data_IF_588365940591
#
_entry.id   IF_588365940591
#
_cell.length_a   1.000
_cell.length_b   1.000
_cell.length_c   1.000
_cell.angle_alpha   90.00
_cell.angle_beta   90.00
_cell.angle_gamma   90.00
#
_symmetry.space_group_name_H-M   'P 1'
#
loop_
_entity.id
_entity.type
_entity.pdbx_description
1 polymer ?
#
# COMPACT_ATOMS: atom_id res chain seq x y z
N UNK A 1 -13.53 -35.52 3.19
CA UNK A 1 -13.84 -35.23 2.52
C UNK A 1 -14.10 -33.88 2.41
N UNK A 2 -13.24 -33.55 1.45
CA UNK A 2 -12.88 -32.22 0.53
C UNK A 2 -14.19 -31.60 -0.06
N UNK A 3 -14.58 -30.86 -0.34
CA UNK A 3 -15.57 -30.29 -1.43
C UNK A 3 -14.46 -29.11 -2.31
N UNK A 4 -14.14 -29.42 -3.25
CA UNK A 4 -13.50 -28.81 -4.39
C UNK A 4 -14.44 -27.61 -5.38
N UNK A 5 -14.19 -26.36 -4.63
CA UNK A 5 -15.14 -25.02 -5.02
C UNK A 5 -14.44 -24.83 -6.70
N UNK A 6 -15.22 -25.23 -7.62
CA UNK A 6 -14.60 -25.55 -8.67
C UNK A 6 -14.85 -23.79 -9.25
N UNK A 7 -13.87 -22.90 -9.71
CA UNK A 7 -14.67 -22.03 -10.11
C UNK A 7 -14.23 -21.82 -11.59
N UNK A 8 -15.53 -21.71 -12.16
CA UNK A 8 -15.70 -21.62 -12.86
C UNK A 8 -15.86 -20.50 -13.69
N UNK A 9 -14.00 -19.81 -14.03
CA UNK A 9 -14.03 -18.53 -15.11
C UNK A 9 -14.89 -18.75 -16.30
N UNK A 10 -16.42 -18.60 -16.39
CA UNK A 10 -16.89 -18.37 -17.52
C UNK A 10 -17.08 -16.99 -17.88
N UNK A 11 -15.71 -16.51 -18.62
CA UNK A 11 -15.42 -15.23 -19.04
C UNK A 11 -16.73 -14.77 -20.44
N UNK A 12 -18.02 -14.11 -19.21
CA UNK A 12 -18.56 -13.58 -19.82
C UNK A 12 -18.30 -12.84 -20.60
N UNK A 13 -17.77 -12.41 -22.06
CA UNK A 13 -17.29 -11.17 -22.79
C UNK A 13 -18.95 -10.45 -22.49
N UNK A 14 -19.68 -10.07 -21.61
CA UNK A 14 -20.50 -9.03 -21.54
C UNK A 14 -20.22 -7.31 -22.20
N UNK A 15 -19.91 -7.33 -23.39
CA UNK A 15 -20.37 -6.60 -23.82
C UNK A 15 -21.78 -5.80 -23.75
N UNK A 16 -22.12 -5.02 -22.87
CA UNK A 16 -23.13 -4.30 -22.07
C UNK A 16 -23.10 -2.94 -23.32
N UNK A 17 -23.92 -3.15 -24.35
CA UNK A 17 -24.84 -1.97 -24.66
C UNK A 17 -25.54 -1.53 -24.43
N UNK A 18 -25.40 -0.13 -24.00
CA UNK A 18 -26.20 0.56 -23.38
C UNK A 18 -27.68 0.77 -23.98
N UNK A 19 -28.57 0.38 -23.16
CA UNK A 19 -30.09 0.50 -23.81
C UNK A 19 -30.19 1.91 -23.92
N UNK A 20 -30.71 1.74 -25.38
CA UNK A 20 -30.93 2.86 -26.33
C UNK A 20 -32.38 3.05 -25.43
N UNK A 21 -32.64 3.82 -24.38
CA UNK A 21 -33.86 4.65 -24.17
C UNK A 21 -33.76 6.23 -23.99
N UNK A 22 -33.38 6.56 -24.90
CA UNK A 22 -33.55 8.09 -25.07
C UNK A 22 -34.73 8.79 -23.98
N UNK A 23 -34.15 9.63 -23.17
CA UNK A 23 -34.73 10.15 -22.23
C UNK A 23 -34.31 10.76 -20.87
N UNK A 24 -34.27 9.61 -19.80
CA UNK A 24 -33.92 10.36 -18.60
C UNK A 24 -32.47 9.98 -18.19
N UNK A 25 -31.31 9.31 -18.61
CA UNK A 25 -30.41 8.97 -18.69
C UNK A 25 -29.56 9.99 -19.75
N UNK A 26 -29.93 10.42 -20.91
CA UNK A 26 -29.07 11.70 -21.87
C UNK A 26 -29.65 12.76 -21.18
N UNK A 27 -31.12 13.19 -20.23
CA UNK A 27 -31.54 14.20 -20.14
C UNK A 27 -30.76 14.87 -18.33
N UNK A 28 -30.75 13.50 -17.41
CA UNK A 28 -29.61 13.46 -16.10
C UNK A 28 -27.99 14.33 -16.85
N UNK A 29 -27.55 13.32 -17.68
CA UNK A 29 -25.80 14.05 -18.52
C UNK A 29 -26.22 15.70 -18.54
N UNK A 30 -27.02 15.75 -19.52
CA UNK A 30 -27.64 16.96 -20.26
C UNK A 30 -27.45 18.41 -18.67
N UNK A 31 -28.75 17.86 -17.91
CA UNK A 31 -28.75 18.20 -16.96
C UNK A 31 -27.36 19.12 -15.89
N UNK A 32 -26.59 18.03 -15.90
CA UNK A 32 -25.34 18.26 -15.14
C UNK A 32 -24.12 18.53 -16.42
N UNK A 33 -24.03 19.01 -17.27
CA UNK A 33 -23.25 19.24 -18.24
C UNK A 33 -21.90 18.40 -18.75
N UNK A 34 -22.27 17.13 -18.22
CA UNK A 34 -21.33 16.19 -18.67
C UNK A 34 -22.14 15.01 -19.56
N UNK A 35 -20.88 14.49 -20.67
CA UNK A 35 -21.18 13.55 -21.29
C UNK A 35 -21.65 12.22 -21.31
N UNK A 36 -22.23 11.26 -21.25
CA UNK A 36 -22.04 10.62 -20.79
C UNK A 36 -21.11 9.40 -22.00
N UNK A 37 -20.45 8.14 -21.39
CA UNK A 37 -19.94 7.42 -22.01
C UNK A 37 -20.50 6.58 -23.26
N UNK A 38 -19.46 6.46 -24.19
CA UNK A 38 -20.17 5.96 -24.98
C UNK A 38 -19.80 4.11 -25.20
N UNK A 39 -19.13 3.62 -24.20
CA UNK A 39 -18.80 2.15 -23.91
C UNK A 39 -18.04 2.61 -22.62
N UNK A 40 -18.82 1.29 -21.73
CA UNK A 40 -17.95 1.28 -20.34
C UNK A 40 -17.19 -0.19 -20.35
N UNK A 41 -16.05 -0.15 -19.72
CA UNK A 41 -14.70 -1.27 -19.80
C UNK A 41 -15.82 -2.07 -18.79
N UNK A 42 -14.86 -3.14 -18.33
CA UNK A 42 -15.12 -4.14 -16.96
C UNK A 42 -15.47 -3.11 -16.02
N UNK A 43 -16.50 -2.96 -14.85
CA UNK A 43 -16.69 -2.00 -13.74
C UNK A 43 -15.70 -2.70 -12.72
N UNK A 44 -15.25 -3.86 -12.88
CA UNK A 44 -13.61 -4.28 -12.02
C UNK A 44 -12.47 -3.72 -12.14
N UNK A 45 -12.65 -2.71 -13.00
CA UNK A 45 -11.18 -1.57 -13.45
C UNK A 45 -11.32 -0.51 -12.11
N UNK A 46 -12.24 -0.45 -11.89
CA UNK A 46 -12.59 0.77 -10.94
C UNK A 46 -12.54 0.37 -9.27
N UNK A 47 -12.02 -0.84 -9.78
CA UNK A 47 -11.92 -1.17 -7.72
C UNK A 47 -10.38 -0.96 -7.26
N UNK A 48 -8.98 -0.12 -7.96
CA UNK A 48 -8.51 0.50 -7.86
C UNK A 48 -8.52 1.85 -7.17
N UNK A 49 -8.10 2.09 -6.68
CA UNK A 49 -8.47 3.90 -5.99
C UNK A 49 -7.71 4.59 -7.51
N UNK A 50 -6.51 4.44 -7.55
CA UNK A 50 -5.77 5.25 -8.90
C UNK A 50 -6.18 5.09 -9.92
N UNK A 51 -6.84 4.01 -10.65
CA UNK A 51 -7.96 3.74 -11.90
C UNK A 51 -9.13 4.51 -11.77
N UNK A 52 -9.47 4.62 -10.47
CA UNK A 52 -10.58 5.36 -10.38
C UNK A 52 -10.76 6.94 -10.35
N UNK A 53 -9.32 7.41 -9.53
CA UNK A 53 -9.61 8.45 -9.88
C UNK A 53 -8.91 9.14 -10.71
N UNK A 54 -8.03 8.60 -11.82
CA UNK A 54 -8.13 9.12 -13.27
C UNK A 54 -8.64 8.74 -14.22
N UNK A 55 -9.80 8.35 -13.90
CA UNK A 55 -11.03 8.34 -15.07
C UNK A 55 -11.84 9.43 -15.36
N UNK A 56 -12.29 9.95 -16.27
CA UNK A 56 -13.14 11.27 -16.85
C UNK A 56 -14.48 10.98 -16.01
N UNK A 57 -14.61 11.92 -15.39
CA UNK A 57 -15.74 12.51 -14.69
C UNK A 57 -17.25 11.58 -15.31
N UNK A 58 -17.64 11.72 -16.50
CA UNK A 58 -18.64 11.19 -17.22
C UNK A 58 -18.79 10.01 -17.26
N UNK A 59 -17.28 8.98 -17.47
CA UNK A 59 -17.32 7.43 -17.37
C UNK A 59 -17.77 6.88 -15.94
N UNK A 60 -16.73 7.61 -14.81
CA UNK A 60 -16.97 7.65 -13.83
C UNK A 60 -18.74 7.35 -13.29
N UNK A 61 -19.29 8.33 -13.77
CA UNK A 61 -20.88 8.48 -13.57
C UNK A 61 -21.88 7.13 -14.19
N UNK A 62 -21.19 7.18 -15.37
CA UNK A 62 -21.45 6.36 -16.43
C UNK A 62 -21.59 4.81 -15.67
N UNK A 63 -20.44 4.27 -14.81
CA UNK A 63 -20.22 3.23 -14.52
C UNK A 63 -20.71 3.33 -13.34
N UNK A 64 -21.29 3.89 -12.43
CA UNK A 64 -21.73 4.28 -10.85
C UNK A 64 -23.18 4.22 -11.47
N UNK A 65 -23.94 4.64 -12.34
CA UNK A 65 -25.56 4.69 -13.29
C UNK A 65 -25.65 3.12 -12.87
N UNK A 66 -24.82 2.54 -13.80
CA UNK A 66 -24.96 1.43 -14.15
C UNK A 66 -25.31 0.15 -13.58
N UNK A 67 -24.01 0.42 -12.24
CA UNK A 67 -23.67 -0.81 -10.91
C UNK A 67 -25.76 0.01 -9.76
N UNK A 68 -25.95 1.22 -9.76
CA UNK A 68 -26.57 1.33 -8.97
C UNK A 68 -28.33 0.79 -10.09
N UNK A 69 -28.94 1.28 -11.83
CA UNK A 69 -29.64 0.19 -11.91
C UNK A 69 -29.50 -1.29 -12.43
N UNK A 70 -27.98 -1.78 -12.43
CA UNK A 70 -28.17 -2.94 -11.61
C UNK A 70 -28.41 -3.39 -10.18
N UNK A 71 -28.26 -2.76 -9.19
CA UNK A 71 -28.60 -3.19 -7.55
C UNK A 71 -30.35 -3.22 -7.65
N UNK A 72 -31.02 -1.91 -7.70
CA UNK A 72 -32.46 -1.76 -8.50
C UNK A 72 -33.16 -3.03 -9.19
N UNK A 73 -32.30 -3.24 -10.47
CA UNK A 73 -33.17 -4.72 -11.23
C UNK A 73 -32.67 -5.89 -10.09
N UNK A 74 -31.66 -6.18 -9.48
CA UNK A 74 -31.47 -7.31 -8.71
C UNK A 74 -32.85 -7.21 -7.43
N UNK A 75 -32.81 -6.11 -6.92
CA UNK A 75 -33.80 -5.71 -5.58
C UNK A 75 -35.48 -6.07 -6.07
N UNK A 76 -35.86 -6.04 -7.52
CA UNK A 76 -37.13 -6.24 -7.99
C UNK A 76 -38.10 -5.38 -7.90
N UNK A 77 -38.10 -4.17 -7.24
CA UNK A 77 -38.63 -3.04 -7.41
C UNK A 77 -39.16 -2.23 -8.70
N UNK A 78 -40.27 -2.02 -8.61
CA UNK A 78 -40.62 -0.92 -9.57
C UNK A 78 -40.74 0.62 -8.79
N UNK A 79 -39.87 0.93 -9.76
CA UNK A 79 -38.80 2.42 -9.63
C UNK A 79 -39.77 3.74 -10.22
N UNK A 80 -41.00 4.15 -10.19
CA UNK A 80 -41.34 4.72 -10.66
C UNK A 80 -40.43 6.43 -11.10
N UNK A 81 -39.87 6.95 -10.11
CA UNK A 81 -39.10 7.72 -9.92
C UNK A 81 -38.12 7.63 -8.82
N UNK A 82 -36.94 8.37 -9.41
CA UNK A 82 -35.38 8.24 -8.37
C UNK A 82 -35.75 9.66 -7.16
N UNK A 83 -36.09 9.00 -6.33
CA UNK A 83 -36.28 10.19 -5.39
C UNK A 83 -34.76 10.17 -4.40
N UNK A 84 -34.69 10.88 -3.50
CA UNK A 84 -33.34 11.15 -2.31
C UNK A 84 -33.90 9.55 -1.34
N UNK A 85 -34.80 9.42 -1.25
CA UNK A 85 -35.78 8.64 -0.03
C UNK A 85 -35.41 6.97 -0.40
N UNK A 86 -35.14 6.05 -1.93
CA UNK A 86 -35.11 5.68 -2.36
C UNK A 86 -33.33 5.49 -2.49
N UNK A 87 -32.24 6.01 -2.48
CA UNK A 87 -30.96 6.24 -2.85
C UNK A 87 -30.51 5.87 -0.87
N UNK A 88 -31.40 6.88 -0.36
CA UNK A 88 -30.85 6.74 1.08
C UNK A 88 -31.24 5.20 2.03
N UNK A 89 -32.48 4.57 1.20
CA UNK A 89 -32.69 3.23 1.50
C UNK A 89 -31.72 2.04 0.82
N UNK A 90 -31.05 2.64 -0.36
CA UNK A 90 -30.28 1.54 -0.49
C UNK A 90 -28.91 2.00 -0.44
N UNK A 91 -28.07 2.88 0.08
CA UNK A 91 -26.99 3.49 0.83
C UNK A 91 -27.09 2.72 2.67
N UNK A 92 -28.45 2.52 3.16
CA UNK A 92 -28.95 1.86 4.50
C UNK A 92 -28.46 0.64 4.32
N UNK A 93 -29.15 -0.44 3.06
CA UNK A 93 -28.67 -2.02 3.04
C UNK A 93 -27.43 -2.03 2.54
N UNK A 94 -26.62 -1.08 1.81
CA UNK A 94 -24.92 -1.45 1.85
C UNK A 94 -24.22 -1.63 2.81
N UNK A 95 -24.69 -0.20 3.88
CA UNK A 95 -24.19 -0.12 5.17
C UNK A 95 -24.53 -1.22 5.75
N UNK A 96 -25.73 -1.98 6.05
CA UNK A 96 -25.92 -2.97 6.50
C UNK A 96 -25.21 -4.51 6.14
N UNK A 97 -24.73 -4.63 4.81
CA UNK A 97 -24.15 -5.87 4.29
C UNK A 97 -22.74 -5.44 4.87
N UNK A 98 -22.15 -4.49 4.55
CA UNK A 98 -20.50 -3.95 4.86
C UNK A 98 -20.13 -4.17 6.41
N UNK A 99 -21.75 -3.86 7.21
CA UNK A 99 -21.54 -4.13 8.76
C UNK A 99 -21.06 -5.17 9.14
N UNK A 100 -22.73 -6.51 8.50
CA UNK A 100 -22.35 -7.89 8.53
C UNK A 100 -21.52 -8.42 8.41
N UNK A 101 -21.01 -8.39 7.17
CA UNK A 101 -19.37 -9.06 6.68
C UNK A 101 -18.17 -8.92 7.30
N UNK A 102 -18.36 -7.22 7.75
CA UNK A 102 -17.42 -6.92 8.66
C UNK A 102 -17.34 -7.48 10.15
N UNK A 103 -18.55 -7.45 10.83
CA UNK A 103 -19.05 -8.46 11.80
C UNK A 103 -18.70 -9.70 11.91
N UNK A 104 -18.70 -10.09 10.53
CA UNK A 104 -18.29 -12.10 10.56
C UNK A 104 -17.16 -12.24 10.48
N UNK A 105 -16.21 -10.84 9.87
CA UNK A 105 -14.53 -10.69 9.84
C UNK A 105 -13.97 -10.82 11.44
N UNK A 106 -14.64 -10.02 12.09
CA UNK A 106 -14.31 -9.57 13.49
C UNK A 106 -14.23 -10.90 14.25
N UNK A 107 -15.30 -11.69 14.12
CA UNK A 107 -15.63 -12.69 15.37
C UNK A 107 -15.21 -13.90 15.06
N UNK A 108 -14.43 -13.67 13.59
CA UNK A 108 -13.77 -15.09 12.78
C UNK A 108 -12.51 -15.53 13.66
N UNK A 109 -12.23 -16.42 14.29
CA UNK A 109 -11.61 -17.25 15.02
C UNK A 109 -9.81 -16.67 15.35
N UNK A 110 -9.99 -17.36 13.51
CA UNK A 110 -8.03 -17.09 13.23
C UNK A 110 -8.02 -15.65 13.03
N UNK A 111 -8.72 -14.86 12.81
CA UNK A 111 -8.62 -12.74 13.42
C UNK A 111 -8.61 -12.83 14.55
N UNK A 112 -9.06 -13.15 15.25
CA UNK A 112 -9.42 -12.80 16.96
C UNK A 112 -7.70 -13.33 17.47
N UNK A 113 -7.22 -14.45 17.28
CA UNK A 113 -6.25 -15.05 17.32
C UNK A 113 -4.99 -14.26 17.03
N UNK A 114 -4.84 -14.03 15.48
CA UNK A 114 -4.06 -12.45 15.22
C UNK A 114 -4.07 -11.27 16.09
N UNK A 115 -5.31 -10.89 16.01
CA UNK A 115 -5.48 -9.65 16.61
C UNK A 115 -5.05 -9.72 18.29
N UNK A 116 -5.65 -10.56 18.66
CA UNK A 116 -4.83 -10.32 20.04
C UNK A 116 -3.49 -10.63 20.66
N UNK A 117 -3.11 -11.45 19.55
CA UNK A 117 -1.53 -11.17 19.36
C UNK A 117 -0.26 -9.81 19.12
N UNK A 118 -1.32 -9.00 17.95
CA UNK A 118 -1.07 -7.68 17.73
C UNK A 118 -1.49 -6.91 19.16
N UNK A 119 -2.46 -7.06 19.47
CA UNK A 119 -2.54 -6.20 20.64
C UNK A 119 -1.80 -6.11 21.82
N UNK A 120 -1.26 -7.51 22.13
CA UNK A 120 0.26 -8.40 23.10
C UNK A 120 1.06 -7.87 22.96
N UNK A 121 1.50 -7.15 21.77
CA UNK A 121 2.70 -7.15 21.19
C UNK A 121 2.63 -5.50 21.35
N UNK A 122 1.72 -4.98 21.22
CA UNK A 122 1.51 -3.55 21.03
C UNK A 122 1.43 -3.17 22.53
N UNK A 123 0.57 -4.16 23.36
CA UNK A 123 0.91 -3.34 24.92
C UNK A 123 2.23 -3.69 25.62
N UNK A 124 3.05 -4.59 25.01
CA UNK A 124 4.47 -4.67 25.59
C UNK A 124 5.26 -3.77 24.69
N UNK A 125 4.81 -3.21 23.96
CA UNK A 125 5.72 -1.76 23.24
C UNK A 125 5.28 -0.38 23.94
N UNK A 126 3.96 -0.65 23.90
CA UNK A 126 3.37 0.79 25.02
C UNK A 126 4.02 0.33 26.33
N UNK A 127 4.28 -0.49 27.05
CA UNK A 127 4.29 -0.96 28.46
C UNK A 127 6.12 -0.73 28.19
N UNK A 128 7.04 -0.81 26.97
CA UNK A 128 8.48 -0.71 27.18
C UNK A 128 8.74 1.11 27.52
N UNK A 129 9.09 1.54 28.52
CA UNK A 129 9.76 2.93 28.85
C UNK A 129 10.68 2.96 28.02
N UNK A 130 10.47 3.24 26.54
CA UNK A 130 11.70 4.06 25.96
C UNK A 130 12.85 5.28 26.28
N UNK A 131 11.98 6.00 26.89
CA UNK A 131 12.82 6.90 27.78
C UNK A 131 13.77 6.64 28.96
N UNK A 132 13.15 5.64 29.80
CA UNK A 132 14.56 5.32 30.32
C UNK A 132 15.14 4.34 29.79
N UNK A 133 15.12 3.58 29.15
CA UNK A 133 15.85 2.66 28.42
C UNK A 133 17.17 3.36 27.51
N UNK A 134 16.59 4.60 26.88
CA UNK A 134 17.18 5.41 26.42
C UNK A 134 18.43 6.35 26.95
N UNK A 135 17.62 6.68 28.30
CA UNK A 135 18.75 7.26 29.83
C UNK A 135 19.75 6.12 29.75
N UNK A 136 19.44 4.62 30.38
CA UNK A 136 20.19 4.07 31.07
C UNK A 136 20.14 2.59 30.12
N UNK A 137 20.43 2.18 29.19
CA UNK A 137 20.41 1.28 28.55
C UNK A 137 21.01 -0.27 29.19
N UNK A 138 20.43 -1.21 29.07
CA UNK A 138 20.55 -2.83 29.88
C UNK A 138 22.16 -2.53 29.82
N UNK A 139 22.85 -2.93 28.52
CA UNK A 139 23.80 -2.88 28.02
C UNK A 139 25.38 -1.93 29.14
N UNK A 140 24.54 -0.57 29.60
CA UNK A 140 25.21 0.17 30.08
C UNK A 140 25.31 0.21 31.69
N UNK A 141 23.79 -0.23 32.41
CA UNK A 141 23.38 -0.46 33.48
C UNK A 141 23.70 -1.53 34.13
N UNK A 142 24.17 -3.08 33.18
CA UNK A 142 24.58 -4.05 33.35
C UNK A 142 26.08 -4.36 33.84
N UNK A 143 26.82 -4.04 32.32
CA UNK A 143 28.18 -4.54 31.51
C UNK A 143 28.58 -2.99 31.45
N UNK A 144 28.41 -1.50 32.34
CA UNK A 144 29.39 -0.80 32.31
C UNK A 144 29.66 -0.35 30.77
N UNK A 145 29.15 -0.46 29.73
CA UNK A 145 29.42 -0.66 28.70
C UNK A 145 28.37 0.04 27.49
N UNK A 146 28.71 0.59 26.50
CA UNK A 146 27.49 1.09 25.20
C UNK A 146 28.30 0.23 23.74
N UNK A 147 29.23 0.04 23.66
CA UNK A 147 29.46 -0.62 22.66
C UNK A 147 28.97 -2.31 22.35
N UNK A 148 27.74 -2.26 22.92
CA UNK A 148 27.54 -4.23 23.15
C UNK A 148 27.09 -4.46 21.47
N UNK A 149 26.86 -3.35 20.78
CA UNK A 149 26.55 -3.49 19.36
C UNK A 149 27.91 -4.21 18.21
N UNK A 150 29.35 -4.29 18.87
CA UNK A 150 30.88 -4.68 18.31
C UNK A 150 31.10 -5.91 19.30
N UNK A 151 30.81 -5.62 20.41
CA UNK A 151 31.87 -6.49 21.36
C UNK A 151 30.69 -7.87 20.92
N UNK A 152 29.74 -8.03 20.99
CA UNK A 152 28.89 -9.70 20.48
C UNK A 152 29.65 -10.04 19.75
N UNK A 153 29.83 -8.75 18.31
CA UNK A 153 30.31 -9.80 17.13
C UNK A 153 32.25 -10.12 17.27
N UNK A 154 33.04 -9.33 18.07
CA UNK A 154 34.03 -10.13 18.75
C UNK A 154 34.37 -11.24 19.49
N UNK A 155 32.99 -11.14 20.51
CA UNK A 155 33.00 -12.29 21.30
C UNK A 155 32.33 -14.05 20.44
N UNK A 156 32.02 -13.77 19.09
CA UNK A 156 31.13 -14.68 18.29
C UNK A 156 32.42 -15.18 17.63
N UNK A 157 33.47 -14.22 16.95
CA UNK A 157 34.50 -14.46 16.59
C UNK A 157 35.90 -15.13 17.33
N UNK A 158 35.51 -14.96 18.39
CA UNK A 158 36.74 -15.37 19.43
C UNK A 158 36.25 -16.66 19.68
N UNK A 159 35.01 -17.08 19.85
CA UNK A 159 34.02 -18.43 20.13
C UNK A 159 34.41 -19.32 19.09
N UNK A 160 34.54 -19.22 17.76
CA UNK A 160 34.81 -19.66 16.45
C UNK A 160 36.31 -20.08 16.49
N UNK A 161 37.04 -19.42 17.19
CA UNK A 161 38.49 -19.51 17.26
C UNK A 161 39.02 -21.03 18.03
N UNK A 162 38.11 -21.24 19.37
CA UNK A 162 38.13 -21.87 20.51
C UNK A 162 37.85 -23.76 19.86
N UNK A 163 38.89 -23.97 20.09
CA UNK A 163 38.31 -25.95 19.46
C UNK A 163 37.38 -26.47 20.08
N UNK A 164 36.78 -26.28 21.65
CA UNK A 164 35.39 -26.43 21.71
C UNK A 164 34.91 -25.64 22.81
N UNK A 165 34.15 -24.64 22.11
CA UNK A 165 33.14 -24.12 22.85
C UNK A 165 31.95 -24.59 23.45
N UNK A 166 31.66 -23.91 24.48
CA UNK A 166 29.87 -24.57 25.21
C UNK A 166 29.02 -24.33 23.95
N UNK A 167 28.20 -25.34 23.62
CA UNK A 167 26.87 -25.38 23.00
C UNK A 167 26.14 -23.91 23.09
N UNK A 168 25.92 -24.33 24.45
CA UNK A 168 25.24 -23.36 24.64
C UNK A 168 24.88 -22.22 24.93
N UNK A 169 25.92 -21.57 24.96
CA UNK A 169 26.67 -20.16 24.43
C UNK A 169 26.11 -20.02 22.88
N UNK A 170 26.94 -21.07 22.09
CA UNK A 170 26.87 -20.86 20.55
C UNK A 170 25.10 -20.75 20.01
N UNK A 171 24.19 -21.66 20.78
CA UNK A 171 22.75 -21.57 20.32
C UNK A 171 22.45 -19.78 20.67
N UNK A 172 23.00 -19.71 22.13
CA UNK A 172 21.83 -18.32 22.75
C UNK A 172 22.89 -16.96 21.48
N UNK A 173 24.25 -17.24 21.16
CA UNK A 173 24.65 -16.24 20.36
C UNK A 173 23.43 -15.94 18.73
N UNK A 174 23.63 -17.41 18.15
CA UNK A 174 23.19 -17.62 16.94
C UNK A 174 21.77 -17.08 16.82
N UNK A 175 20.79 -17.03 18.29
CA UNK A 175 19.47 -16.89 18.37
C UNK A 175 19.30 -15.26 18.27
N UNK A 176 20.21 -14.59 19.16
CA UNK A 176 20.31 -13.45 19.22
C UNK A 176 20.68 -12.57 17.30
N UNK A 177 21.46 -13.17 16.81
CA UNK A 177 21.37 -12.85 14.59
C UNK A 177 20.27 -13.16 14.37
N UNK A 178 19.69 -14.63 14.94
CA UNK A 178 17.77 -14.78 14.24
C UNK A 178 16.87 -14.17 14.75
N UNK A 179 16.92 -13.16 15.74
CA UNK A 179 16.06 -12.18 16.44
C UNK A 179 16.43 -11.33 15.74
N UNK A 180 17.09 -11.01 14.77
CA UNK A 180 17.65 -9.75 13.94
C UNK A 180 18.39 -8.48 14.45
N UNK A 181 19.62 -9.20 15.40
CA UNK A 181 20.60 -8.68 16.12
C UNK A 181 21.31 -7.88 15.21
N UNK A 182 21.45 -7.26 14.91
CA UNK A 182 22.45 -6.53 13.99
C UNK A 182 24.13 -5.35 14.28
N UNK A 183 23.54 -5.37 15.46
CA UNK A 183 24.85 -4.12 16.05
C UNK A 183 25.48 -3.05 15.18
N UNK A 184 26.75 -2.85 15.10
CA UNK A 184 27.07 -1.92 13.74
C UNK A 184 27.08 -1.74 12.41
N UNK A 185 26.73 -3.46 12.06
CA UNK A 185 26.74 -3.56 10.92
C UNK A 185 25.72 -3.42 9.93
N UNK A 186 25.05 -2.44 9.82
CA UNK A 186 23.50 -2.02 9.25
C UNK A 186 23.88 -1.81 8.13
N UNK A 187 25.15 -1.15 7.29
CA UNK A 187 25.66 -0.76 6.33
C UNK A 187 25.80 -1.91 5.47
N UNK A 188 25.44 -1.80 4.05
CA UNK A 188 25.60 -2.68 2.94
C UNK A 188 26.08 -3.92 3.73
N UNK A 189 25.44 -5.30 3.31
CA UNK A 189 25.46 -6.85 2.75
C UNK A 189 27.35 -7.24 3.50
N UNK A 190 27.87 -6.94 4.37
CA UNK A 190 29.04 -7.88 4.94
C UNK A 190 29.03 -8.67 4.48
N UNK A 191 29.63 -9.17 2.71
CA UNK A 191 29.87 -10.90 2.93
C UNK A 191 30.35 -11.68 4.18
N UNK A 192 31.67 -10.47 5.17
CA UNK A 192 32.36 -11.00 6.56
C UNK A 192 31.10 -11.36 7.63
N UNK A 193 29.74 -10.63 7.70
CA UNK A 193 28.85 -11.13 8.21
C UNK A 193 27.88 -12.39 8.37
N UNK A 194 28.14 -13.15 6.91
CA UNK A 194 27.04 -14.44 6.31
C UNK A 194 28.13 -15.11 6.31
N UNK A 195 29.54 -14.65 6.49
CA UNK A 195 30.44 -16.01 6.80
C UNK A 195 30.43 -16.34 8.01
N UNK A 196 30.38 -15.50 9.24
CA UNK A 196 30.66 -15.59 10.67
C UNK A 196 29.12 -16.08 11.05
N UNK A 197 28.09 -16.04 10.38
CA UNK A 197 26.83 -16.22 10.41
C UNK A 197 26.45 -17.92 10.26
N UNK A 198 27.55 -18.32 9.01
CA UNK A 198 27.37 -19.73 8.35
C UNK A 198 28.15 -20.57 9.33
N UNK A 199 29.44 -20.04 9.43
CA UNK A 199 30.48 -20.78 10.27
C UNK A 199 30.00 -21.28 11.75
N UNK A 200 28.62 -20.22 12.21
CA UNK A 200 28.41 -20.33 13.79
C UNK A 200 26.97 -21.51 13.59
N UNK A 201 26.16 -21.10 12.21
CA UNK A 201 25.08 -22.09 11.64
C UNK A 201 25.75 -24.06 11.92
N UNK A 202 27.18 -23.69 11.66
CA UNK A 202 27.42 -25.47 11.41
C UNK A 202 28.12 -25.99 12.43
N UNK A 203 28.22 -25.14 13.57
CA UNK A 203 28.39 -25.48 14.86
C UNK A 203 27.17 -25.71 15.79
N UNK A 204 25.59 -25.76 15.48
CA UNK A 204 25.45 -25.27 16.52
C UNK A 204 24.02 -26.39 15.57
N UNK A 205 23.45 -27.54 16.68
CA UNK A 205 22.32 -28.11 16.20
C UNK A 205 21.16 -27.32 15.49
N UNK A 206 20.99 -27.99 14.43
CA UNK A 206 20.18 -27.74 13.33
C UNK A 206 18.59 -27.44 14.48
N UNK A 207 18.17 -25.97 14.62
CA UNK A 207 17.03 -25.61 15.21
C UNK A 207 15.47 -25.75 14.40
N UNK A 208 14.61 -26.30 14.06
CA UNK A 208 13.12 -26.32 13.90
C UNK A 208 12.41 -25.45 14.26
N UNK A 209 12.49 -24.24 13.80
CA UNK A 209 11.25 -23.45 13.94
C UNK A 209 10.43 -23.92 12.90
N UNK A 210 9.31 -24.00 12.95
CA UNK A 210 8.09 -24.50 11.90
C UNK A 210 7.82 -22.88 11.34
N UNK A 211 8.14 -23.42 10.16
CA UNK A 211 7.74 -21.95 9.03
C UNK A 211 6.22 -22.41 9.05
N UNK A 212 6.08 -21.42 9.73
CA UNK A 212 4.67 -21.04 9.54
C UNK A 212 4.40 -20.03 8.78
N UNK A 213 2.99 -20.12 8.20
CA UNK A 213 2.73 -19.60 6.90
C UNK A 213 2.65 -18.44 6.45
N UNK A 214 2.84 -18.31 4.88
CA UNK A 214 3.12 -17.09 3.74
C UNK A 214 2.51 -16.19 4.65
N UNK A 215 3.09 -14.81 4.88
CA UNK A 215 2.61 -13.98 5.79
C UNK A 215 2.48 -12.67 4.63
N UNK A 216 1.15 -12.29 4.71
CA UNK A 216 0.47 -11.79 3.56
C UNK A 216 1.61 -10.07 3.76
N UNK A 217 2.95 -9.94 3.34
CA UNK A 217 2.95 -8.62 3.15
C UNK A 217 2.65 -7.65 2.17
N UNK A 218 2.21 -6.53 2.71
CA UNK A 218 1.52 -6.22 1.68
C UNK A 218 2.71 -5.34 0.90
N UNK A 219 2.87 -5.53 -0.25
CA UNK A 219 3.80 -4.81 -1.42
C UNK A 219 3.76 -3.38 -0.74
N UNK A 220 5.02 -2.47 -0.40
CA UNK A 220 5.13 -1.87 -0.21
C UNK A 220 4.70 -0.66 -1.51
N UNK A 221 4.00 0.12 -1.20
CA UNK A 221 3.38 0.76 -2.45
C UNK A 221 5.01 1.41 -3.04
N UNK A 222 5.91 1.12 -3.91
CA UNK A 222 6.35 2.22 -4.18
C UNK A 222 5.97 3.21 -4.83
N UNK A 223 6.01 4.42 -3.86
CA UNK A 223 6.02 5.70 -4.02
C UNK A 223 6.83 6.36 -4.66
N UNK A 224 7.56 5.98 -5.93
CA UNK A 224 8.33 6.55 -6.61
C UNK A 224 8.48 7.09 -7.81
N UNK A 225 7.00 7.29 -8.24
CA UNK A 225 6.56 8.26 -9.50
C UNK A 225 6.59 9.59 -9.37
N UNK A 226 5.65 9.92 -8.20
CA UNK A 226 5.43 11.25 -8.34
C UNK A 226 6.28 12.39 -8.36
N UNK A 227 7.65 12.42 -7.69
CA UNK A 227 8.41 13.27 -7.59
C UNK A 227 9.61 13.82 -8.76
N UNK A 228 9.15 12.69 -9.77
CA UNK A 228 9.76 13.30 -11.10
C UNK A 228 8.90 13.89 -12.20
N UNK A 229 7.49 13.27 -12.00
CA UNK A 229 6.74 14.19 -12.84
C UNK A 229 6.39 15.64 -12.63
N UNK A 230 6.47 16.48 -11.10
CA UNK A 230 6.61 17.52 -10.91
C UNK A 230 7.29 18.26 -10.91
N UNK A 231 8.33 17.80 -11.22
CA UNK A 231 9.77 18.87 -11.94
C UNK A 231 9.77 18.87 -13.11
N UNK A 232 9.46 17.87 -13.89
CA UNK A 232 9.30 18.28 -15.33
C UNK A 232 8.96 19.33 -15.90
N UNK A 233 7.10 19.36 -15.02
CA UNK A 233 6.35 20.62 -15.33
C UNK A 233 6.77 21.93 -14.71
N UNK A 234 7.26 22.03 -13.74
CA UNK A 234 8.09 23.20 -13.17
C UNK A 234 9.12 23.51 -14.25
N UNK A 235 10.04 22.74 -14.59
CA UNK A 235 11.16 23.17 -15.88
C UNK A 235 10.43 23.66 -17.43
N UNK A 236 9.40 22.82 -17.97
CA UNK A 236 8.37 22.92 -19.02
C UNK A 236 7.62 24.59 -18.44
N UNK A 237 7.22 24.53 -17.69
CA UNK A 237 6.49 25.97 -17.64
C UNK A 237 7.69 27.17 -17.34
N UNK A 238 8.62 26.91 -16.78
CA UNK A 238 9.68 27.81 -16.81
C UNK A 238 10.28 28.19 -18.35
N UNK A 239 10.95 27.24 -19.18
CA UNK A 239 11.01 27.31 -20.17
C UNK A 239 9.68 28.07 -21.36
N UNK A 240 8.53 28.02 -20.88
CA UNK A 240 7.56 28.83 -21.39
C UNK A 240 7.23 29.95 -21.09
N UNK A 241 7.70 30.71 -19.64
CA UNK A 241 7.59 32.04 -19.22
C UNK A 241 9.24 32.54 -20.10
N UNK A 242 10.16 32.04 -19.92
CA UNK A 242 11.46 32.76 -20.66
C UNK A 242 11.65 32.94 -22.73
N UNK A 243 10.44 31.50 -23.13
CA UNK A 243 10.71 31.95 -24.27
C UNK A 243 9.23 32.78 -24.64
N UNK A 244 8.16 33.48 -23.92
CA UNK A 244 7.20 34.53 -23.85
C UNK A 244 8.11 35.86 -23.58
N UNK A 245 9.20 36.03 -22.55
CA UNK A 245 9.80 37.22 -22.26
C UNK A 245 10.90 37.55 -23.51
N UNK A 246 11.12 36.03 -24.38
CA UNK A 246 11.93 36.57 -25.33
C UNK A 246 11.93 36.68 -26.73
N UNK A 247 10.22 36.17 -26.97
CA UNK A 247 9.85 37.19 -27.85
C UNK A 247 9.30 38.21 -27.79
N UNK A 248 8.65 38.37 -26.64
CA UNK A 248 8.29 40.05 -26.56
C UNK A 248 9.23 40.42 -26.34
N UNK A 249 10.30 40.13 -25.46
CA UNK A 249 11.66 41.19 -25.84
C UNK A 249 12.16 41.89 -27.50
N UNK A 250 11.63 40.69 -28.36
CA UNK A 250 11.88 40.52 -29.49
C UNK A 250 11.02 41.98 -30.49
N UNK A 251 10.01 41.10 -30.06
CA UNK A 251 8.74 42.45 -30.99
C UNK A 251 8.78 43.73 -30.21
N UNK A 252 9.26 43.88 -29.31
CA UNK A 252 9.28 45.22 -28.34
C UNK A 252 10.90 46.10 -29.62
N UNK A 253 11.61 45.14 -29.51
CA UNK A 253 12.93 45.69 -30.44
C UNK A 253 12.75 45.75 -31.91
N UNK A 254 11.98 44.75 -32.31
CA UNK A 254 11.25 45.34 -33.98
C UNK A 254 9.87 46.62 -34.40
N UNK A 255 9.74 46.79 -32.80
CA UNK A 255 8.93 47.59 -33.03
C UNK A 255 9.23 49.15 -33.11
N UNK A 256 10.39 48.84 -31.87
CA UNK A 256 11.04 50.30 -31.65
C UNK A 256 11.85 50.74 -32.84
N UNK A 257 12.46 50.14 -33.61
CA UNK A 257 13.20 50.09 -34.88
C UNK A 257 12.22 50.45 -36.22
N UNK A 258 11.00 49.98 -36.47
CA UNK A 258 10.26 50.60 -37.31
C UNK A 258 9.32 51.41 -37.18
N UNK A 259 9.59 51.76 -35.26
CA UNK A 259 8.85 53.47 -35.23
C UNK A 259 10.13 54.22 -34.74
N UNK A 260 11.22 54.03 -35.15
CA UNK A 260 12.26 55.53 -35.42
C UNK A 260 11.92 56.28 -36.44
N UNK A 261 11.74 57.82 -36.08
CA UNK A 261 11.45 58.34 -37.31
C UNK A 261 12.37 58.70 -37.82
N UNK A 262 12.87 58.88 -39.04
CA UNK A 262 13.94 59.32 -39.66
C UNK A 262 13.81 61.06 -39.47
#
# INVERSE_FOLDING_TARGET
MLMSVNTETGSAQGQTTVLEKEGVYASLFEKINLTPASSLGDINTFLDDAALADAPAGERLTAAMQVFMDCIRKSGQQVEKLDKTLIDHHIAELDFQISRQLDAVMHHEEFQKVESLWRGLKQLVDNTDYLTWRRDPLQAHFFGTLNAGEELWERIRTLLKETAPDTAVLTCMYRTLQLGFVGQYRAQHDERREDIVRALAERVPAFTLAQDAPIVARASRLRSGLRGYWLTWVVAAVALVALWFFLSSSLTKLVSQIVRPG
#
